data_IF_467080178595
#
_entry.id   IF_467080178595
#
_cell.length_a   1.000
_cell.length_b   1.000
_cell.length_c   1.000
_cell.angle_alpha   90.00
_cell.angle_beta   90.00
_cell.angle_gamma   90.00
#
_symmetry.space_group_name_H-M   'P 1'
#
loop_
_entity.id
_entity.type
_entity.pdbx_description
1 polymer ?
#
# COMPACT_ATOMS: atom_id res chain seq x y z
N UNK A 1 7.67 -11.57 -87.96
CA UNK A 1 8.45 -10.90 -87.18
C UNK A 1 7.08 -10.94 -85.83
N UNK A 2 7.17 -11.64 -85.04
CA UNK A 2 6.45 -11.70 -83.59
C UNK A 2 7.14 -10.95 -82.65
N UNK A 3 6.65 -9.69 -82.14
CA UNK A 3 6.88 -8.70 -81.26
C UNK A 3 5.74 -9.49 -79.85
N UNK A 4 6.76 -10.11 -79.06
CA UNK A 4 6.41 -10.52 -77.76
C UNK A 4 6.16 -9.15 -76.67
N UNK A 5 5.21 -8.97 -76.26
CA UNK A 5 5.19 -7.68 -75.39
C UNK A 5 5.35 -8.48 -73.56
N UNK A 6 6.51 -7.80 -72.80
CA UNK A 6 6.04 -8.74 -71.54
C UNK A 6 5.70 -7.79 -70.81
N UNK A 7 4.62 -8.22 -69.85
CA UNK A 7 3.97 -7.38 -69.13
C UNK A 7 4.80 -7.63 -67.20
N UNK A 8 5.49 -6.59 -67.05
CA UNK A 8 5.61 -6.74 -65.79
C UNK A 8 4.72 -6.19 -64.74
N UNK A 9 4.62 -7.50 -63.94
CA UNK A 9 3.36 -8.02 -62.97
C UNK A 9 4.11 -6.42 -61.68
N UNK A 10 3.22 -5.46 -61.09
CA UNK A 10 3.63 -4.99 -59.97
C UNK A 10 3.05 -6.00 -58.71
N UNK A 11 4.03 -6.12 -57.77
CA UNK A 11 4.09 -7.15 -56.93
C UNK A 11 3.45 -6.14 -55.83
N UNK A 12 2.49 -6.23 -55.69
CA UNK A 12 1.93 -5.29 -54.29
C UNK A 12 2.46 -5.49 -53.01
N UNK A 13 3.63 -4.62 -52.62
CA UNK A 13 4.11 -5.24 -51.36
C UNK A 13 2.64 -5.04 -50.26
N UNK A 14 2.43 -5.71 -49.83
CA UNK A 14 1.40 -5.89 -48.22
C UNK A 14 2.35 -5.66 -47.08
N UNK A 15 1.67 -4.41 -46.63
CA UNK A 15 1.76 -3.81 -45.54
C UNK A 15 1.58 -4.62 -44.11
N UNK A 16 2.73 -4.72 -43.92
CA UNK A 16 2.24 -5.48 -42.46
C UNK A 16 1.92 -5.32 -41.64
N UNK A 17 0.47 -5.45 -41.34
CA UNK A 17 -0.63 -5.70 -40.19
C UNK A 17 -0.05 -6.15 -39.10
N UNK A 18 0.36 -4.52 -38.58
CA UNK A 18 0.69 -4.75 -36.76
C UNK A 18 -0.32 -5.71 -36.31
N UNK A 19 0.12 -6.61 -35.58
CA UNK A 19 -0.51 -7.97 -35.12
C UNK A 19 -0.83 -7.23 -33.90
N UNK A 20 -2.32 -7.17 -33.59
CA UNK A 20 -3.15 -6.74 -32.73
C UNK A 20 -3.50 -8.03 -31.39
N UNK A 21 -2.84 -7.92 -30.28
CA UNK A 21 -2.99 -8.41 -29.12
C UNK A 21 -3.80 -8.55 -28.60
N UNK A 22 -4.69 -9.88 -28.35
CA UNK A 22 -6.06 -9.85 -27.37
C UNK A 22 -5.52 -10.17 -26.20
N UNK A 23 -6.52 -9.40 -25.18
CA UNK A 23 -6.12 -9.50 -23.90
C UNK A 23 -6.60 -10.92 -23.50
N UNK A 24 -6.02 -11.82 -22.61
CA UNK A 24 -6.42 -13.20 -22.35
C UNK A 24 -7.26 -12.63 -20.87
N UNK A 25 -8.04 -13.36 -20.48
CA UNK A 25 -8.86 -13.76 -19.10
C UNK A 25 -8.14 -12.91 -17.78
N UNK A 26 -6.94 -13.59 -17.86
CA UNK A 26 -5.89 -13.12 -16.24
C UNK A 26 -5.45 -11.75 -16.84
N UNK A 27 -5.72 -11.38 -17.73
CA UNK A 27 -5.16 -9.60 -17.86
C UNK A 27 -6.77 -9.02 -17.91
N UNK A 28 -7.45 -8.86 -17.72
CA UNK A 28 -8.76 -8.61 -17.06
C UNK A 28 -8.96 -8.22 -15.72
N UNK A 29 -9.18 -7.15 -15.25
CA UNK A 29 -9.45 -6.43 -13.73
C UNK A 29 -11.31 -6.26 -13.94
N UNK A 30 -11.58 -7.49 -13.20
CA UNK A 30 -12.83 -7.45 -12.93
C UNK A 30 -12.99 -6.14 -11.82
N UNK A 31 -14.11 -5.04 -12.60
CA UNK A 31 -15.03 -3.78 -12.00
C UNK A 31 -15.69 -4.34 -10.65
N UNK A 32 -15.29 -3.87 -9.72
CA UNK A 32 -16.59 -3.83 -8.71
C UNK A 32 -18.33 -3.42 -9.16
N UNK A 33 -19.06 -3.69 -8.78
CA UNK A 33 -20.57 -2.99 -9.45
C UNK A 33 -21.18 -1.95 -7.98
N UNK A 34 -21.67 -0.89 -8.16
CA UNK A 34 -22.05 0.06 -7.47
C UNK A 34 -23.16 0.57 -7.98
N UNK A 35 -24.33 1.19 -6.69
CA UNK A 35 -25.12 1.68 -6.91
C UNK A 35 -25.41 3.44 -6.98
N UNK A 36 -25.51 3.77 -7.11
CA UNK A 36 -25.56 5.60 -7.04
C UNK A 36 -27.16 6.29 -7.11
N UNK A 37 -27.05 6.95 -6.78
CA UNK A 37 -28.38 8.00 -6.85
C UNK A 37 -27.88 9.16 -6.79
N UNK A 38 -28.79 10.34 -7.54
CA UNK A 38 -28.99 11.86 -7.42
C UNK A 38 -29.11 12.38 -5.80
N UNK A 39 -29.85 11.78 -4.77
CA UNK A 39 -30.64 12.26 -3.51
C UNK A 39 -29.79 11.61 -2.63
N UNK A 40 -28.62 10.54 -2.66
CA UNK A 40 -27.88 10.62 -1.92
C UNK A 40 -26.36 10.17 -2.11
N UNK A 41 -25.31 9.96 -1.17
CA UNK A 41 -23.98 9.86 -1.63
C UNK A 41 -23.51 8.52 -1.30
N UNK A 42 -22.61 8.03 -1.80
CA UNK A 42 -22.13 6.70 -1.63
C UNK A 42 -20.56 7.06 -1.47
N UNK A 43 -20.40 5.98 0.05
CA UNK A 43 -19.29 6.64 0.63
C UNK A 43 -18.22 5.64 0.55
N UNK A 44 -16.86 5.04 -0.01
CA UNK A 44 -15.88 4.12 -0.53
C UNK A 44 -14.98 4.59 0.53
N UNK A 45 -14.65 3.46 1.80
CA UNK A 45 -13.43 3.73 2.35
C UNK A 45 -12.56 2.90 1.51
N UNK A 46 -11.35 3.41 1.61
CA UNK A 46 -10.17 2.82 0.97
C UNK A 46 -9.19 2.36 1.98
N UNK A 47 -8.15 1.09 2.34
CA UNK A 47 -7.84 0.71 3.04
C UNK A 47 -5.78 1.52 3.20
N UNK A 48 -6.04 2.80 2.05
CA UNK A 48 -4.98 3.26 1.84
C UNK A 48 -5.26 4.88 1.59
N UNK A 49 -4.52 5.47 1.36
CA UNK A 49 -4.67 7.33 1.41
C UNK A 49 -5.08 7.26 -0.75
N UNK A 50 -6.14 7.89 -0.76
CA UNK A 50 -6.56 8.01 -2.15
C UNK A 50 -5.86 8.69 -3.06
N UNK A 51 -4.80 8.41 -4.05
CA UNK A 51 -4.00 9.08 -4.43
C UNK A 51 -4.74 9.98 -6.04
N UNK A 52 -5.33 8.98 -6.62
CA UNK A 52 -6.34 9.54 -7.54
C UNK A 52 -7.23 8.90 -8.26
N UNK A 53 -8.30 9.54 -8.75
CA UNK A 53 -9.49 9.01 -9.02
C UNK A 53 -9.85 9.86 -10.29
N UNK A 54 -10.68 8.69 -11.26
CA UNK A 54 -10.85 9.08 -12.95
C UNK A 54 -12.35 8.56 -13.02
N UNK A 55 -13.11 9.33 -13.53
CA UNK A 55 -14.34 9.36 -14.11
C UNK A 55 -14.45 9.33 -15.34
N UNK A 56 -15.01 8.03 -16.09
CA UNK A 56 -15.32 7.28 -17.37
C UNK A 56 -16.09 8.47 -17.90
N UNK A 57 -17.66 9.18 -17.04
CA UNK A 57 -18.44 10.25 -17.92
C UNK A 57 -18.99 11.25 -16.63
N UNK A 58 -19.22 12.19 -17.05
CA UNK A 58 -20.13 13.19 -16.76
C UNK A 58 -21.45 12.75 -15.60
N UNK A 59 -21.82 11.51 -15.96
CA UNK A 59 -22.84 11.33 -15.09
C UNK A 59 -23.05 11.12 -13.63
N UNK A 60 -21.34 11.09 -12.88
CA UNK A 60 -21.58 10.60 -11.56
C UNK A 60 -20.37 12.03 -11.11
N UNK A 61 -20.47 12.41 -10.15
CA UNK A 61 -19.29 13.15 -9.06
C UNK A 61 -18.87 12.19 -8.35
N UNK A 62 -17.30 11.89 -8.50
CA UNK A 62 -16.68 11.54 -7.79
C UNK A 62 -15.72 12.47 -6.65
N UNK A 63 -15.11 12.33 -5.42
CA UNK A 63 -14.12 12.81 -5.49
C UNK A 63 -13.73 12.30 -3.65
N UNK A 64 -12.15 12.84 -3.26
CA UNK A 64 -12.29 12.62 -1.94
C UNK A 64 -13.15 13.62 -1.20
N UNK A 65 -13.28 12.97 0.31
CA UNK A 65 -14.15 13.65 1.13
C UNK A 65 -12.92 14.55 1.92
N UNK A 66 -13.48 15.74 2.64
CA UNK A 66 -12.62 16.81 2.77
C UNK A 66 -12.53 16.49 4.30
N UNK A 67 -10.97 16.63 4.24
CA UNK A 67 -10.45 16.16 5.75
C UNK A 67 -9.86 14.77 5.97
N UNK A 68 -10.26 13.87 4.46
CA UNK A 68 -10.43 12.54 4.89
C UNK A 68 -9.56 12.20 3.93
N UNK A 69 -8.18 11.14 3.68
CA UNK A 69 -7.84 10.97 2.79
C UNK A 69 -8.24 9.52 2.05
N UNK A 70 -8.89 8.73 2.82
CA UNK A 70 -8.63 7.53 2.34
C UNK A 70 -10.12 7.22 1.80
N UNK A 71 -11.27 8.13 2.07
CA UNK A 71 -12.87 8.43 1.42
C UNK A 71 -13.20 8.86 0.29
N UNK A 72 -13.87 7.97 -0.44
CA UNK A 72 -14.15 8.69 -1.86
C UNK A 72 -15.57 8.76 -1.33
N UNK A 73 -16.06 10.40 -2.34
CA UNK A 73 -17.33 10.08 -1.67
C UNK A 73 -18.39 10.09 -3.80
N UNK A 74 -18.71 9.30 -3.47
CA UNK A 74 -19.48 8.91 -5.26
C UNK A 74 -21.13 9.24 -4.85
N UNK A 75 -21.99 10.01 -6.24
CA UNK A 75 -23.05 10.58 -6.26
C UNK A 75 -23.77 10.54 -7.96
N UNK A 76 -24.50 10.36 -8.23
CA UNK A 76 -25.20 10.77 -9.50
C UNK A 76 -25.24 12.27 -9.61
N UNK A 77 -24.11 12.41 -10.67
CA UNK A 77 -24.59 14.43 -11.13
C UNK A 77 -25.55 14.60 -12.13
N UNK A 78 -26.74 13.61 -11.97
CA UNK A 78 -28.08 13.67 -12.99
C UNK A 78 -28.74 12.82 -12.32
N UNK A 79 -30.26 13.26 -12.96
CA UNK A 79 -30.98 11.55 -12.27
C UNK A 79 -31.16 10.50 -13.56
N UNK A 80 -31.56 10.12 -13.36
CA UNK A 80 -31.53 8.64 -14.13
C UNK A 80 -30.51 8.78 -15.42
N UNK A 81 -29.67 8.24 -15.76
CA UNK A 81 -28.20 8.31 -16.34
C UNK A 81 -28.71 6.73 -16.54
N UNK A 82 -28.99 6.71 -18.00
CA UNK A 82 -29.34 5.08 -18.65
C UNK A 82 -27.57 4.48 -19.36
N UNK A 83 -28.09 3.25 -18.67
CA UNK A 83 -26.85 2.25 -18.94
C UNK A 83 -25.94 2.32 -17.81
N UNK A 84 -25.02 2.15 -18.26
CA UNK A 84 -23.55 1.60 -17.42
C UNK A 84 -22.52 3.11 -17.62
N UNK A 85 -21.35 3.55 -16.08
CA UNK A 85 -20.56 4.23 -16.18
C UNK A 85 -19.51 3.76 -15.62
N UNK A 86 -18.54 4.29 -15.16
CA UNK A 86 -17.74 3.63 -14.68
C UNK A 86 -16.48 4.92 -14.15
N UNK A 87 -15.58 4.85 -12.99
CA UNK A 87 -14.80 5.31 -12.48
C UNK A 87 -13.63 4.37 -11.67
N UNK A 88 -12.75 4.91 -11.46
CA UNK A 88 -11.17 3.83 -11.06
C UNK A 88 -10.49 5.16 -9.96
N UNK A 89 -10.30 3.96 -9.03
CA UNK A 89 -9.43 4.92 -7.47
C UNK A 89 -7.81 3.83 -7.71
N UNK A 90 -7.23 4.88 -7.96
CA UNK A 90 -5.66 4.89 -7.08
C UNK A 90 -5.47 5.07 -6.05
N UNK A 91 -5.34 4.00 -5.21
CA UNK A 91 -4.54 4.51 -3.37
C UNK A 91 -3.09 4.44 -3.39
N UNK A 92 -2.66 5.63 -2.30
CA UNK A 92 -1.14 5.81 -2.20
C UNK A 92 -0.33 4.34 -1.94
N UNK A 93 -0.66 3.29 -1.94
CA UNK A 93 0.37 2.31 -1.88
C UNK A 93 -0.11 1.21 -2.85
N UNK A 94 -0.35 2.25 -4.12
CA UNK A 94 -0.82 1.81 -5.22
C UNK A 94 -1.16 0.41 -5.99
N UNK A 95 -2.73 0.45 -5.22
CA UNK A 95 -3.70 -0.41 -5.06
C UNK A 95 -4.72 0.24 -6.15
N UNK A 96 -5.01 -0.60 -7.58
CA UNK A 96 -5.82 -0.11 -8.19
C UNK A 96 -7.20 -0.75 -8.43
N UNK A 97 -8.17 0.27 -8.12
CA UNK A 97 -9.62 -0.36 -7.83
C UNK A 97 -10.80 0.31 -9.09
N UNK A 98 -11.23 -0.92 -10.07
CA UNK A 98 -12.13 -0.01 -10.93
C UNK A 98 -13.79 -0.25 -10.68
N UNK A 99 -14.21 0.68 -10.78
CA UNK A 99 -15.48 0.22 -10.39
C UNK A 99 -16.88 0.84 -11.88
N UNK A 100 -17.55 -0.14 -11.89
CA UNK A 100 -18.67 -0.12 -13.05
C UNK A 100 -20.61 0.46 -11.93
N UNK A 101 -20.55 1.71 -12.50
CA UNK A 101 -21.94 2.37 -11.99
C UNK A 101 -22.99 2.28 -12.68
N UNK A 102 -24.33 2.14 -11.71
CA UNK A 102 -25.39 1.84 -12.69
C UNK A 102 -26.51 2.73 -11.27
N UNK A 103 -27.09 3.73 -12.25
CA UNK A 103 -27.91 4.60 -11.42
C UNK A 103 -29.35 3.99 -10.63
N UNK A 104 -29.82 4.14 -9.49
CA UNK A 104 -30.82 3.47 -9.10
C UNK A 104 -31.33 4.22 -7.38
N UNK A 105 -32.77 4.50 -7.66
CA UNK A 105 -33.39 5.67 -7.13
C UNK A 105 -33.51 5.21 -5.46
N UNK A 106 -33.20 4.07 -4.74
CA UNK A 106 -32.80 3.16 -4.11
C UNK A 106 -31.94 2.72 -3.53
N UNK A 107 -30.15 3.20 -3.87
CA UNK A 107 -29.01 2.14 -3.70
C UNK A 107 -29.35 1.03 -2.39
N UNK A 108 -28.91 -0.24 -2.92
CA UNK A 108 -28.41 -1.29 -2.01
C UNK A 108 -27.72 -0.59 -0.64
N UNK A 109 -26.44 0.22 -0.93
CA UNK A 109 -25.52 0.17 0.00
C UNK A 109 -24.85 1.78 -0.08
N UNK A 110 -25.12 2.02 0.88
CA UNK A 110 -24.38 3.58 0.66
C UNK A 110 -23.13 3.76 1.49
N UNK A 111 -22.81 3.00 2.38
CA UNK A 111 -21.12 2.71 2.91
C UNK A 111 -20.73 1.85 2.62
N UNK A 112 -19.65 1.70 1.41
CA UNK A 112 -18.48 0.28 1.24
C UNK A 112 -17.09 0.35 2.10
N UNK A 113 -16.78 -0.56 2.23
CA UNK A 113 -15.42 -0.93 2.99
C UNK A 113 -14.66 -1.62 2.12
N UNK A 114 -13.91 -1.14 1.34
CA UNK A 114 -12.37 -1.70 0.82
C UNK A 114 -11.09 -2.57 1.91
N UNK A 115 -11.59 -2.46 3.08
CA UNK A 115 -10.41 -2.80 4.03
C UNK A 115 -10.56 -4.05 4.07
N UNK A 116 -11.83 -4.93 3.93
CA UNK A 116 -11.76 -6.37 3.86
C UNK A 116 -11.13 -6.62 3.48
N UNK A 117 -10.10 -6.44 2.39
CA UNK A 117 -9.15 -7.19 1.72
C UNK A 117 -7.83 -7.64 2.30
N UNK A 118 -7.90 -7.61 3.25
CA UNK A 118 -6.47 -8.19 4.35
C UNK A 118 -7.53 -9.95 4.64
N UNK A 119 -8.57 -10.41 4.59
CA UNK A 119 -9.00 -11.43 5.23
C UNK A 119 -8.80 -12.69 4.12
N UNK A 120 -7.86 -13.31 3.91
CA UNK A 120 -7.78 -14.71 2.95
C UNK A 120 -8.91 -15.74 3.03
N UNK A 121 -9.09 -15.71 4.31
CA UNK A 121 -9.77 -16.99 4.45
C UNK A 121 -11.75 -17.12 4.24
N UNK A 122 -12.36 -15.90 3.56
CA UNK A 122 -13.26 -15.52 2.99
C UNK A 122 -13.47 -15.66 1.41
N UNK A 123 -12.85 -17.43 0.71
CA UNK A 123 -12.88 -18.06 -0.31
C UNK A 123 -14.12 -16.95 -1.81
N UNK A 124 -13.50 -15.71 -1.93
CA UNK A 124 -14.37 -14.83 -3.20
C UNK A 124 -13.00 -14.11 -3.84
N UNK A 125 -12.76 -14.42 -4.93
CA UNK A 125 -11.86 -13.85 -6.15
C UNK A 125 -12.71 -12.57 -5.75
N UNK A 126 -12.26 -11.20 -5.31
CA UNK A 126 -12.27 -9.64 -4.90
C UNK A 126 -11.38 -9.47 -6.26
N UNK A 127 -12.06 -8.15 -7.72
CA UNK A 127 -11.56 -8.19 -8.07
C UNK A 127 -10.70 -6.67 -7.74
N UNK A 128 -9.78 -6.35 -7.28
CA UNK A 128 -8.75 -5.68 -7.02
C UNK A 128 -7.14 -6.03 -8.24
N UNK A 129 -7.00 -5.13 -8.77
CA UNK A 129 -6.03 -5.43 -9.60
C UNK A 129 -4.47 -4.06 -9.23
N UNK A 130 -3.28 -4.29 -8.98
CA UNK A 130 -2.17 -3.65 -8.39
C UNK A 130 -1.53 -2.82 -9.74
N UNK A 131 -1.38 -1.25 -9.62
CA UNK A 131 -1.11 -0.97 -10.93
C UNK A 131 0.86 -0.65 -10.02
N UNK A 132 1.50 -1.28 -11.00
CA UNK A 132 3.21 -0.76 -10.54
C UNK A 132 2.89 0.93 -10.01
N UNK A 133 3.60 0.74 -9.02
CA UNK A 133 3.97 2.23 -8.54
C UNK A 133 5.35 2.14 -8.47
N UNK A 134 6.03 2.82 -8.85
CA UNK A 134 7.54 2.89 -8.63
C UNK A 134 8.23 2.67 -7.23
N UNK A 135 7.39 2.85 -6.47
CA UNK A 135 7.91 3.12 -5.17
C UNK A 135 8.48 1.76 -4.94
N UNK A 136 6.91 0.46 -5.39
CA UNK A 136 6.94 -0.84 -4.92
C UNK A 136 8.01 -2.12 -5.85
N UNK A 137 8.54 -1.26 -6.60
CA UNK A 137 9.64 -1.83 -7.51
C UNK A 137 8.60 -2.68 -8.77
N UNK A 138 9.07 -3.66 -9.15
CA UNK A 138 8.14 -4.60 -9.94
C UNK A 138 7.07 -5.83 -9.12
N UNK A 139 6.89 -5.36 -8.06
CA UNK A 139 6.31 -6.30 -7.07
C UNK A 139 5.00 -5.88 -6.97
N UNK A 140 3.52 -7.26 -7.17
CA UNK A 140 2.73 -7.04 -7.18
C UNK A 140 2.13 -6.75 -5.81
N UNK A 141 1.36 -5.64 -5.37
CA UNK A 141 1.10 -4.99 -4.25
C UNK A 141 0.31 -5.84 -3.57
N UNK A 142 -0.25 -6.65 -4.34
CA UNK A 142 -1.09 -7.81 -3.37
C UNK A 142 -0.05 -9.09 -2.64
N UNK A 143 1.22 -9.04 -3.39
CA UNK A 143 1.91 -10.39 -2.58
C UNK A 143 2.84 -9.10 -1.81
N UNK A 144 2.65 -8.32 -1.79
CA UNK A 144 3.50 -7.36 -0.43
C UNK A 144 2.69 -7.45 0.45
N UNK A 145 1.38 -7.10 0.36
CA UNK A 145 0.61 -7.36 1.15
C UNK A 145 0.01 -8.63 2.07
N UNK A 146 0.18 -9.60 1.31
CA UNK A 146 0.27 -11.40 1.76
C UNK A 146 1.69 -11.54 2.20
N UNK A 147 2.73 -11.29 1.94
CA UNK A 147 3.64 -10.85 2.63
C UNK A 147 4.09 -10.49 4.03
N UNK A 148 3.40 -9.47 4.34
CA UNK A 148 2.93 -8.60 5.48
C UNK A 148 2.27 -9.34 6.01
N UNK A 149 1.37 -9.76 5.90
CA UNK A 149 0.44 -10.62 6.59
C UNK A 149 0.96 -11.68 7.00
N UNK A 150 1.86 -12.42 6.34
CA UNK A 150 2.24 -13.82 6.84
C UNK A 150 3.17 -13.27 7.59
N UNK A 151 3.88 -12.45 7.99
CA UNK A 151 5.25 -11.87 8.96
C UNK A 151 4.01 -11.24 10.35
N UNK A 152 3.00 -10.76 10.45
CA UNK A 152 2.18 -10.03 11.36
C UNK A 152 1.94 -11.46 11.97
N UNK A 153 0.90 -12.55 10.96
CA UNK A 153 0.54 -13.68 11.95
C UNK A 153 1.42 -14.40 12.52
N UNK A 154 2.56 -15.11 11.49
CA UNK A 154 3.46 -15.42 12.19
C UNK A 154 4.12 -15.16 13.94
N UNK A 155 4.42 -13.72 13.99
CA UNK A 155 4.91 -13.06 14.95
C UNK A 155 6.12 -13.70 15.62
N UNK A 156 6.77 -13.67 14.49
CA UNK A 156 8.04 -14.34 15.03
C UNK A 156 9.03 -13.12 15.77
N UNK A 157 9.72 -13.32 16.67
CA UNK A 157 11.30 -13.03 17.51
C UNK A 157 12.35 -13.18 16.65
N UNK A 158 13.25 -13.16 15.53
CA UNK A 158 14.47 -13.20 15.12
C UNK A 158 15.34 -12.27 15.54
N UNK A 159 14.71 -11.03 15.81
CA UNK A 159 15.84 -10.31 16.29
C UNK A 159 15.73 -10.15 17.88
N UNK A 160 16.83 -9.88 18.75
CA UNK A 160 16.67 -10.17 19.72
C UNK A 160 17.29 -9.16 20.54
N UNK A 161 18.30 -8.02 19.97
CA UNK A 161 18.94 -7.02 20.63
C UNK A 161 18.41 -5.68 20.34
N UNK A 162 17.48 -5.29 19.39
CA UNK A 162 16.88 -4.18 18.80
C UNK A 162 15.54 -3.89 19.80
N UNK A 163 15.59 -2.64 20.37
CA UNK A 163 14.31 -2.09 20.76
C UNK A 163 14.97 -1.34 22.07
N UNK A 164 13.60 -0.95 22.74
CA UNK A 164 13.65 -0.10 23.96
C UNK A 164 12.54 -0.04 25.21
N UNK A 165 13.19 0.12 25.99
CA UNK A 165 11.99 -0.02 27.20
C UNK A 165 12.25 1.67 28.06
N UNK A 166 10.84 1.85 28.30
CA UNK A 166 11.40 3.22 28.69
C UNK A 166 9.63 3.52 29.15
N UNK A 167 9.25 4.33 30.72
CA UNK A 167 8.05 5.30 31.05
C UNK A 167 7.28 3.91 30.67
N UNK A 168 7.35 2.94 31.35
CA UNK A 168 6.26 1.52 30.94
C UNK A 168 5.66 1.14 30.11
N UNK A 169 6.81 1.66 28.63
CA UNK A 169 6.38 1.41 27.32
C UNK A 169 7.39 0.46 26.88
N UNK A 170 7.62 -0.41 26.11
CA UNK A 170 8.72 -1.16 25.51
C UNK A 170 8.16 -1.39 23.38
N UNK A 171 9.10 -0.83 23.23
CA UNK A 171 9.14 -0.91 21.29
C UNK A 171 10.67 -1.77 21.26
N UNK A 172 9.90 -2.76 20.59
CA UNK A 172 10.39 -4.15 19.66
C UNK A 172 10.85 -4.37 18.14
N UNK A 173 12.20 -4.05 17.87
CA UNK A 173 11.68 -4.59 16.22
C UNK A 173 12.28 -6.23 16.62
N UNK A 174 10.87 -7.12 16.18
CA UNK A 174 10.89 -8.43 16.14
C UNK A 174 11.44 -9.10 15.40
N UNK A 175 11.50 -8.84 13.85
CA UNK A 175 12.20 -9.14 12.52
C UNK A 175 12.45 -7.82 11.78
N UNK A 176 13.56 -8.64 10.65
CA UNK A 176 14.13 -7.58 9.71
C UNK A 176 13.72 -8.86 8.19
N UNK A 177 13.06 -8.68 7.73
CA UNK A 177 12.77 -9.43 6.56
C UNK A 177 13.18 -8.99 5.30
N UNK A 178 13.78 -9.82 4.09
CA UNK A 178 13.83 -9.31 2.61
C UNK A 178 13.20 -10.20 1.65
N UNK A 179 12.49 -9.54 0.66
CA UNK A 179 11.56 -10.25 -0.60
C UNK A 179 11.95 -8.99 -1.61
N UNK A 180 12.75 -9.84 -2.77
CA UNK A 180 13.45 -8.86 -3.50
C UNK A 180 14.26 -7.64 -2.97
N UNK A 181 13.33 -6.34 -3.78
CA UNK A 181 13.52 -4.91 -3.78
C UNK A 181 13.23 -4.55 -2.64
N UNK A 182 12.13 -5.39 -1.94
CA UNK A 182 11.57 -4.87 -0.76
C UNK A 182 12.16 -5.30 0.89
N UNK A 183 12.20 -4.50 1.65
CA UNK A 183 12.81 -4.76 3.04
C UNK A 183 11.54 -4.66 4.43
N UNK A 184 11.25 -5.33 5.00
CA UNK A 184 9.97 -5.29 5.99
C UNK A 184 10.41 -5.25 7.40
N UNK A 185 10.03 -4.48 8.30
CA UNK A 185 10.11 -4.44 9.53
C UNK A 185 9.36 -4.73 10.48
N UNK A 186 9.30 -5.82 11.58
CA UNK A 186 7.78 -6.33 12.52
C UNK A 186 8.30 -5.40 13.73
N UNK A 187 7.42 -4.89 13.91
CA UNK A 187 7.78 -3.50 15.03
C UNK A 187 6.73 -4.32 16.44
N UNK A 188 7.00 -4.39 17.50
CA UNK A 188 6.13 -4.79 18.51
C UNK A 188 5.55 -3.38 19.59
N UNK A 189 5.11 -3.18 20.04
CA UNK A 189 4.73 -2.23 21.30
C UNK A 189 3.88 -2.37 21.87
N UNK A 190 4.44 -2.78 23.41
CA UNK A 190 4.41 -2.76 24.34
C UNK A 190 3.87 -2.09 25.31
N UNK A 191 2.72 -1.85 25.84
CA UNK A 191 2.37 -0.60 27.01
C UNK A 191 2.06 -1.47 28.03
N UNK A 192 3.11 -1.34 29.14
CA UNK A 192 2.86 -2.36 30.51
C UNK A 192 2.25 -1.18 31.69
N UNK A 193 1.65 0.15 31.60
CA UNK A 193 1.35 1.01 32.30
C UNK A 193 -0.33 0.60 32.17
N UNK A 194 -0.66 1.03 32.98
CA UNK A 194 -2.11 1.23 33.00
C UNK A 194 -3.16 2.74 32.14
N UNK A 195 -2.12 3.56 31.62
CA UNK A 195 -2.84 4.32 31.03
C UNK A 195 -2.42 4.46 29.49
N UNK A 196 -3.79 4.45 28.62
CA UNK A 196 -3.30 4.35 27.40
C UNK A 196 -1.86 5.07 26.68
N UNK A 197 -1.59 4.46 25.58
CA UNK A 197 -0.54 5.52 24.79
C UNK A 197 -0.89 5.75 23.25
N UNK A 198 -1.50 7.28 23.17
CA UNK A 198 -1.91 7.60 22.36
C UNK A 198 -0.76 7.83 20.68
N UNK A 199 -0.45 6.66 19.91
CA UNK A 199 0.53 6.94 19.37
C UNK A 199 0.21 8.49 17.98
N UNK A 200 1.22 9.67 18.42
CA UNK A 200 1.38 10.39 17.57
C UNK A 200 1.68 10.30 15.84
N UNK A 201 3.22 9.66 16.01
CA UNK A 201 3.83 9.58 14.59
C UNK A 201 4.82 8.07 15.46
N UNK A 202 5.14 7.78 13.63
CA UNK A 202 6.49 6.96 13.73
C UNK A 202 7.30 7.58 12.65
N UNK A 203 8.60 8.02 12.71
CA UNK A 203 9.58 8.15 11.85
C UNK A 203 10.49 7.07 12.08
N UNK A 204 11.19 7.57 10.98
CA UNK A 204 12.34 6.59 10.14
C UNK A 204 13.31 7.84 10.11
N UNK A 205 14.53 7.45 9.98
CA UNK A 205 15.61 8.80 10.06
C UNK A 205 17.34 8.06 10.20
N UNK A 206 17.54 8.33 9.04
CA UNK A 206 19.17 7.74 9.32
C UNK A 206 20.12 9.33 9.62
N UNK A 207 20.44 8.63 11.14
CA UNK A 207 21.17 9.72 11.33
C UNK A 207 22.76 9.08 11.90
N UNK A 208 23.57 10.50 12.12
CA UNK A 208 25.30 10.10 12.10
C UNK A 208 25.36 9.10 13.24
N UNK A 209 26.28 7.93 13.65
CA UNK A 209 26.56 7.24 14.82
C UNK A 209 27.26 8.28 15.96
N UNK A 210 28.03 9.12 15.02
CA UNK A 210 28.88 10.32 16.31
C UNK A 210 28.42 11.62 15.67
N UNK A 211 27.92 12.07 17.10
CA UNK A 211 27.80 14.07 16.80
C UNK A 211 29.05 14.61 17.45
N UNK A 212 29.69 14.85 15.94
CA UNK A 212 30.77 16.15 16.67
C UNK A 212 29.94 17.24 17.10
N UNK A 213 30.69 18.22 18.21
CA UNK A 213 29.86 19.00 18.98
C UNK A 213 29.90 20.07 18.24
N UNK A 214 30.03 20.32 17.11
CA UNK A 214 29.79 21.84 16.13
C UNK A 214 29.32 21.44 14.94
N UNK A 215 29.02 20.07 14.87
CA UNK A 215 28.09 19.75 12.98
C UNK A 215 26.92 19.74 13.04
N UNK A 216 26.59 20.71 11.84
CA UNK A 216 24.75 20.79 11.35
C UNK A 216 24.71 19.00 11.30
N UNK A 217 23.24 18.41 12.06
CA UNK A 217 23.14 17.26 11.94
C UNK A 217 22.74 17.04 10.51
N UNK A 218 23.01 16.15 9.73
CA UNK A 218 21.84 15.62 8.41
C UNK A 218 20.66 14.62 9.15
N UNK A 219 19.91 14.97 9.03
CA UNK A 219 18.81 13.52 9.43
C UNK A 219 17.82 13.49 7.48
N UNK A 220 18.16 12.49 7.51
CA UNK A 220 17.54 11.56 6.15
C UNK A 220 16.08 11.06 6.68
N UNK A 221 15.26 11.75 6.31
CA UNK A 221 13.92 10.63 6.58
C UNK A 221 13.74 9.71 5.49
N UNK A 222 12.82 8.70 5.97
CA UNK A 222 12.70 7.66 5.10
C UNK A 222 11.44 7.07 5.47
N UNK A 223 9.99 7.20 4.35
CA UNK A 223 8.83 6.48 4.64
C UNK A 223 8.67 5.31 4.32
N UNK A 224 8.09 4.33 4.67
CA UNK A 224 7.45 3.36 4.25
C UNK A 224 6.41 3.41 3.63
N UNK A 225 7.01 2.57 2.23
CA UNK A 225 5.83 2.50 1.14
C UNK A 225 4.60 1.79 1.17
N UNK A 226 4.41 1.07 2.25
CA UNK A 226 3.15 0.82 2.73
C UNK A 226 3.33 -0.30 4.39
N UNK A 227 2.42 0.42 5.30
CA UNK A 227 2.26 0.07 6.41
C UNK A 227 1.03 -0.96 6.65
N UNK A 228 0.99 -2.27 7.27
CA UNK A 228 0.56 -2.76 7.57
C UNK A 228 -0.46 -2.85 9.31
N UNK A 229 -1.50 -2.92 9.90
CA UNK A 229 -1.87 -2.52 10.82
C UNK A 229 -1.34 -1.02 11.64
N UNK A 230 -1.07 0.01 11.15
CA UNK A 230 -0.68 1.77 11.81
C UNK A 230 -1.82 1.33 13.26
N UNK A 231 -0.65 1.81 14.08
CA UNK A 231 -1.59 1.17 15.53
C UNK A 231 -1.57 3.28 16.04
N UNK A 232 -2.42 3.77 16.12
CA UNK A 232 -2.95 4.72 16.68
C UNK A 232 -3.28 5.29 17.97
N UNK A 233 -3.71 3.88 18.65
CA UNK A 233 -3.54 3.74 20.43
C UNK A 233 -3.09 2.24 21.02
N UNK A 234 -2.75 2.66 21.95
CA UNK A 234 -2.20 0.96 22.30
C UNK A 234 -2.59 1.24 24.00
N UNK A 235 -3.57 0.22 24.31
CA UNK A 235 -4.65 0.57 25.48
C UNK A 235 -3.76 0.16 26.76
N UNK A 236 -3.75 0.39 28.15
CA UNK A 236 -3.22 -0.23 29.16
C UNK A 236 -2.70 -1.72 29.21
N UNK A 237 -1.89 -2.18 29.22
CA UNK A 237 -1.62 -3.99 29.23
C UNK A 237 -2.09 -4.55 28.19
N UNK A 238 -1.35 -3.98 27.32
CA UNK A 238 -1.83 -4.17 25.59
C UNK A 238 -0.77 -4.52 25.07
N UNK A 239 -0.40 -5.30 23.81
CA UNK A 239 0.52 -4.87 22.71
C UNK A 239 0.24 -4.91 21.68
N UNK A 240 0.44 -3.61 20.79
CA UNK A 240 0.12 -3.80 19.16
C UNK A 240 1.36 -4.52 18.61
N UNK A 241 1.22 -4.98 17.11
CA UNK A 241 1.97 -5.19 15.98
C UNK A 241 1.89 -4.67 14.45
N UNK A 242 2.78 -3.88 14.41
CA UNK A 242 2.95 -3.06 13.51
C UNK A 242 3.89 -3.65 11.90
N UNK A 243 3.67 -4.12 10.57
CA UNK A 243 4.64 -4.38 9.88
C UNK A 243 4.58 -3.02 8.47
N UNK A 244 5.58 -2.63 8.74
CA UNK A 244 6.61 -1.70 7.38
C UNK A 244 7.05 -2.39 6.50
N UNK A 245 6.88 -2.00 5.31
CA UNK A 245 7.60 -2.02 4.53
C UNK A 245 7.66 -0.78 3.53
N UNK A 246 9.43 -0.82 3.34
CA UNK A 246 10.66 0.03 2.85
C UNK A 246 11.09 -0.53 1.20
N UNK A 247 11.64 0.01 0.38
CA UNK A 247 12.10 0.03 -0.41
C UNK A 247 13.72 -0.48 -0.05
N UNK A 248 14.26 -1.01 -0.76
CA UNK A 248 16.19 -1.09 -0.25
C UNK A 248 16.39 -0.14 0.71
N UNK A 249 16.94 -0.26 1.34
CA UNK A 249 17.92 0.61 2.59
C UNK A 249 18.94 0.47 2.46
N UNK A 250 19.99 1.28 2.56
CA UNK A 250 21.07 1.16 2.49
C UNK A 250 21.65 2.48 3.86
N UNK A 251 22.04 1.66 5.00
CA UNK A 251 22.83 2.23 6.28
C UNK A 251 24.07 2.57 5.63
N UNK A 252 24.71 3.41 5.18
CA UNK A 252 26.61 3.71 5.54
C UNK A 252 26.82 3.27 7.24
N UNK A 253 28.01 2.92 7.06
CA UNK A 253 28.77 2.14 8.14
C UNK A 253 28.82 3.22 9.54
N UNK A 254 29.20 5.08 9.21
CA UNK A 254 29.11 5.47 10.31
C UNK A 254 27.39 6.28 10.37
N UNK A 255 26.30 5.71 9.61
CA UNK A 255 24.97 5.96 10.19
C UNK A 255 24.34 5.06 10.75
N UNK A 256 23.09 5.33 11.47
CA UNK A 256 21.88 4.79 11.77
C UNK A 256 20.82 4.34 11.45
N UNK A 257 20.08 3.79 11.33
CA UNK A 257 18.26 3.75 11.15
C UNK A 257 18.25 4.15 12.63
N UNK A 258 17.13 5.42 12.89
CA UNK A 258 16.36 5.63 14.20
C UNK A 258 15.13 5.63 13.68
N UNK A 259 14.46 4.77 14.47
CA UNK A 259 13.23 4.42 14.64
C UNK A 259 12.62 4.94 16.59
N UNK A 260 11.99 6.73 16.03
CA UNK A 260 11.08 7.25 16.97
C UNK A 260 9.56 7.01 16.74
N UNK A 261 9.27 6.35 18.06
CA UNK A 261 7.61 6.58 18.19
C UNK A 261 7.10 7.74 19.40
N UNK A 262 6.41 8.53 18.82
CA UNK A 262 6.08 9.90 19.54
C UNK A 262 4.69 9.41 20.16
N UNK A 263 4.42 9.91 21.77
CA UNK A 263 3.51 10.06 22.11
C UNK A 263 2.51 11.31 21.66
N UNK A 264 1.07 11.45 21.49
CA UNK A 264 0.09 12.69 21.37
C UNK A 264 0.11 12.96 22.47
N UNK A 265 0.40 14.24 22.65
CA UNK A 265 0.59 15.27 24.12
C UNK A 265 0.83 15.06 25.32
N UNK A 266 1.80 13.65 25.23
CA UNK A 266 2.77 13.30 26.20
C UNK A 266 4.09 13.17 25.68
N UNK A 267 4.89 12.29 26.85
CA UNK A 267 6.35 12.34 26.84
C UNK A 267 7.16 10.80 27.09
N UNK A 268 6.05 10.08 26.99
CA UNK A 268 6.52 8.44 26.62
C UNK A 268 6.82 8.00 25.15
N UNK A 269 8.28 9.02 24.70
CA UNK A 269 8.43 8.38 23.65
C UNK A 269 9.66 7.58 23.56
N UNK A 270 9.37 6.20 22.61
CA UNK A 270 10.72 5.80 22.38
C UNK A 270 11.25 5.71 21.30
N UNK A 271 12.28 5.02 21.50
CA UNK A 271 13.38 5.34 20.49
C UNK A 271 14.59 4.26 20.16
N UNK A 272 14.49 3.64 19.14
CA UNK A 272 15.81 2.40 18.95
C UNK A 272 16.40 2.97 17.70
N UNK A 273 17.44 2.08 17.52
CA UNK A 273 18.41 1.99 16.20
C UNK A 273 18.48 0.79 15.49
N UNK A 274 18.62 1.03 14.25
CA UNK A 274 19.25 -0.35 13.82
C UNK A 274 20.51 -0.29 12.50
N UNK A 275 21.38 -1.22 12.61
CA UNK A 275 22.66 -0.53 11.91
C UNK A 275 22.71 -1.59 10.77
N UNK A 276 23.28 -1.49 9.96
CA UNK A 276 23.77 -1.80 8.73
C UNK A 276 23.96 -3.39 8.80
N UNK A 277 24.62 -4.01 9.66
CA UNK A 277 24.89 -5.33 9.56
C UNK A 277 23.34 -6.12 10.17
N UNK A 278 22.29 -5.31 11.11
CA UNK A 278 21.07 -5.90 11.27
C UNK A 278 20.23 -6.18 10.18
N UNK A 279 20.48 -5.32 8.78
CA UNK A 279 19.63 -5.22 7.82
C UNK A 279 20.33 -6.68 6.45
N UNK A 280 21.66 -6.43 6.67
CA UNK A 280 22.74 -7.71 6.19
C UNK A 280 22.17 -9.24 6.88
N UNK A 281 21.99 -8.84 8.13
CA UNK A 281 21.38 -10.20 8.58
C UNK A 281 19.76 -10.51 8.31
N UNK A 282 19.23 -9.70 7.75
CA UNK A 282 17.54 -10.34 7.62
C UNK A 282 17.12 -10.87 6.87
N UNK A 283 15.78 -11.76 7.14
CA UNK A 283 15.45 -13.27 6.91
C UNK A 283 15.15 -13.08 5.30
N UNK A 284 14.96 -14.01 4.88
CA UNK A 284 14.29 -14.07 3.33
C UNK A 284 12.84 -14.47 3.47
N UNK A 285 12.23 -14.07 3.22
CA UNK A 285 10.60 -14.20 3.47
C UNK A 285 10.24 -15.37 3.10
N UNK A 286 11.04 -16.25 1.67
CA UNK A 286 10.62 -17.51 1.44
C UNK A 286 11.38 -18.54 2.58
N UNK A 287 12.02 -18.25 3.19
CA UNK A 287 12.20 -19.24 4.20
C UNK A 287 11.04 -19.50 5.52
N UNK A 288 10.23 -18.07 5.77
CA UNK A 288 9.03 -18.29 6.34
C UNK A 288 8.22 -19.06 5.88
N UNK A 289 7.73 -19.51 4.80
CA UNK A 289 6.32 -20.32 4.16
C UNK A 289 7.03 -21.41 4.61
N UNK A 290 8.71 -21.79 4.42
CA UNK A 290 8.86 -23.02 4.57
C UNK A 290 8.92 -23.95 5.47
N UNK A 291 8.84 -23.26 6.74
CA UNK A 291 8.89 -24.01 7.92
C UNK A 291 7.35 -24.14 8.25
#
# INVERSE_FOLDING_TARGET
MAVQASVSGFSQEERPVNPVRILTAGQHIIPYKIEVTFGKTVHILFPSEVRYVDLGSNNIIAGKADGVENVVRVKAAVKEFPGETNFSVITGDGSFFSFNVVYKEEPSTLNINMDQWMNPDEGEKKGGSSIRVTELGEEDPTVIASVMYTIHRLDRRDVKHIGCRQFGMQALLKGIYVHKDLIFFHVSLTNNSNVPFDVDFVRFKIVDKKIAKRTAQQETYIEPVRTLNALTRIEGKSTGRIVYAFPKIVIPDDKLLEVEIYEKGGGRHQRFYIENSDLVDARIVNELIGE
#
